data_IF_456263533043
#
_entry.id   IF_456263533043
#
_cell.length_a   1.000
_cell.length_b   1.000
_cell.length_c   1.000
_cell.angle_alpha   90.00
_cell.angle_beta   90.00
_cell.angle_gamma   90.00
#
_symmetry.space_group_name_H-M   'P 1'
#
loop_
_entity.id
_entity.type
_entity.pdbx_description
1 polymer ?
#
# COMPACT_ATOMS: atom_id res chain seq x y z
N UNK A 1 8.81 1.14 -5.52
CA UNK A 1 8.21 2.03 -5.97
C UNK A 1 7.96 2.73 -4.54
N UNK A 2 7.84 2.74 -3.18
CA UNK A 2 7.87 3.56 -2.04
C UNK A 2 8.89 3.65 -1.75
N UNK A 3 10.34 2.85 -1.97
CA UNK A 3 12.12 3.20 -2.32
C UNK A 3 12.34 4.79 -3.21
N UNK A 4 11.63 4.32 -4.16
CA UNK A 4 11.84 5.63 -5.25
C UNK A 4 11.55 6.71 -5.31
N UNK A 5 10.22 6.73 -4.33
CA UNK A 5 9.70 8.10 -4.05
C UNK A 5 10.16 8.55 -3.03
N UNK A 6 10.88 7.73 -2.18
CA UNK A 6 11.52 7.98 -0.99
C UNK A 6 13.01 8.76 -1.63
N UNK A 7 13.36 8.59 -3.32
CA UNK A 7 14.69 9.37 -3.35
C UNK A 7 14.64 10.36 -3.84
N UNK A 8 13.30 10.71 -4.15
CA UNK A 8 12.43 12.43 -4.41
C UNK A 8 13.22 13.34 -3.66
N UNK A 9 13.95 14.25 -3.53
CA UNK A 9 14.68 15.65 -2.92
C UNK A 9 14.04 15.75 -2.16
N UNK A 10 13.10 16.12 -1.73
CA UNK A 10 12.46 16.81 -0.70
C UNK A 10 11.78 16.05 -0.22
N UNK A 11 11.29 14.40 -0.28
CA UNK A 11 10.96 13.44 0.31
C UNK A 11 12.19 12.87 1.37
N UNK A 12 13.00 12.61 0.53
CA UNK A 12 14.70 12.18 0.88
C UNK A 12 14.95 13.16 2.34
N UNK A 13 14.91 14.53 2.10
CA UNK A 13 15.52 15.44 2.92
C UNK A 13 14.97 15.35 4.09
N UNK A 14 13.30 15.15 3.83
CA UNK A 14 11.88 15.29 4.61
C UNK A 14 12.36 13.81 5.39
N UNK A 15 12.87 12.71 4.98
CA UNK A 15 13.04 11.78 5.94
C UNK A 15 14.13 11.28 6.78
N UNK A 16 15.63 12.10 5.99
CA UNK A 16 16.32 12.33 6.70
C UNK A 16 16.47 12.97 8.14
N UNK A 17 15.80 14.76 7.79
CA UNK A 17 15.71 15.21 9.18
C UNK A 17 14.58 14.81 9.92
N UNK A 18 13.61 14.03 9.82
CA UNK A 18 13.07 12.96 11.04
C UNK A 18 13.76 12.03 11.28
N UNK A 19 14.48 10.92 10.73
CA UNK A 19 15.39 10.24 11.53
C UNK A 19 16.70 10.46 12.57
N UNK A 20 17.40 11.48 11.72
CA UNK A 20 18.43 12.20 12.59
C UNK A 20 17.26 12.75 13.78
N UNK A 21 15.95 13.69 14.01
CA UNK A 21 15.42 14.04 15.07
C UNK A 21 14.76 12.98 16.21
N UNK A 22 14.65 11.85 15.74
CA UNK A 22 14.21 10.49 16.24
C UNK A 22 15.80 9.58 17.35
N UNK A 23 16.31 9.93 16.24
CA UNK A 23 18.16 9.42 16.95
C UNK A 23 18.10 10.48 17.84
N UNK A 24 18.39 11.77 17.62
CA UNK A 24 19.09 12.48 18.90
C UNK A 24 17.81 12.33 19.93
N UNK A 25 16.96 12.22 19.85
CA UNK A 25 15.79 11.52 20.85
C UNK A 25 16.24 10.63 21.79
N UNK A 26 16.22 9.66 20.92
CA UNK A 26 16.54 8.28 21.62
C UNK A 26 17.78 8.33 22.51
N UNK A 27 18.68 9.16 21.84
CA UNK A 27 20.29 8.71 22.09
C UNK A 27 20.57 9.42 23.48
N UNK A 28 19.59 10.10 23.97
CA UNK A 28 20.01 11.38 25.27
C UNK A 28 18.59 10.86 26.13
N UNK A 29 19.05 9.95 27.32
CA UNK A 29 17.98 9.65 28.08
C UNK A 29 17.48 11.05 28.81
N UNK A 30 17.84 11.86 28.83
CA UNK A 30 16.96 13.44 29.42
C UNK A 30 16.24 13.84 28.22
N UNK A 31 16.31 13.75 26.98
CA UNK A 31 16.02 14.39 25.92
C UNK A 31 14.49 13.25 25.90
N UNK A 32 14.84 11.79 25.77
CA UNK A 32 14.01 11.01 25.75
C UNK A 32 12.94 11.23 26.62
N UNK A 33 13.60 11.43 28.40
CA UNK A 33 12.43 11.16 29.25
C UNK A 33 11.52 12.99 29.70
N UNK A 34 12.20 13.68 28.53
CA UNK A 34 11.31 14.91 28.31
C UNK A 34 10.25 14.25 27.12
N UNK A 35 10.47 14.13 25.79
CA UNK A 35 9.71 13.39 25.22
C UNK A 35 8.21 12.31 25.63
N UNK A 36 8.64 12.03 27.00
CA UNK A 36 7.69 10.63 27.70
C UNK A 36 7.19 11.51 28.39
N UNK A 37 7.51 12.59 28.89
CA UNK A 37 6.52 14.07 30.25
C UNK A 37 5.44 14.32 29.19
N UNK A 38 6.24 15.11 27.95
CA UNK A 38 4.91 15.62 26.85
C UNK A 38 4.18 14.79 26.12
N UNK A 39 4.04 13.49 26.25
CA UNK A 39 3.62 12.70 24.78
C UNK A 39 2.91 12.00 25.82
N UNK A 40 2.76 11.90 27.01
CA UNK A 40 1.67 10.82 27.91
C UNK A 40 1.94 9.32 27.67
N UNK A 41 4.18 9.23 27.46
CA UNK A 41 4.86 7.80 27.85
C UNK A 41 4.37 7.57 26.23
N UNK A 42 4.48 7.99 25.27
CA UNK A 42 3.72 7.83 23.73
C UNK A 42 5.47 7.45 23.39
N UNK A 43 5.42 6.66 22.26
CA UNK A 43 6.96 6.51 22.13
C UNK A 43 6.68 6.91 20.40
N UNK A 44 7.87 7.36 19.92
CA UNK A 44 7.59 7.36 18.58
C UNK A 44 8.43 6.05 17.76
N UNK A 45 8.33 5.70 16.63
CA UNK A 45 8.21 4.79 15.95
C UNK A 45 10.21 5.35 14.90
N UNK A 46 11.18 4.23 15.71
CA UNK A 46 12.48 4.17 15.19
C UNK A 46 12.16 3.55 14.06
N UNK A 47 13.49 4.44 13.48
CA UNK A 47 13.45 3.96 11.70
C UNK A 47 14.38 2.63 12.20
N UNK A 48 14.38 0.87 11.24
CA UNK A 48 14.43 0.25 10.72
C UNK A 48 15.21 0.45 9.23
N UNK A 49 16.48 -0.01 9.49
CA UNK A 49 17.48 0.20 8.33
C UNK A 49 16.37 -0.69 6.66
N UNK A 50 15.83 -1.52 6.91
CA UNK A 50 15.38 -2.73 5.83
C UNK A 50 13.94 -2.46 5.52
N UNK A 51 13.52 -1.36 5.80
CA UNK A 51 11.96 -1.63 5.66
C UNK A 51 10.95 -0.24 4.92
N UNK A 52 10.99 0.54 3.93
CA UNK A 52 10.15 1.92 3.59
C UNK A 52 8.97 2.33 4.01
N UNK A 53 8.52 1.46 4.60
CA UNK A 53 7.50 1.46 5.32
C UNK A 53 7.20 1.70 6.88
N UNK A 54 8.79 1.76 7.41
CA UNK A 54 9.56 2.14 8.32
C UNK A 54 8.98 3.64 8.71
N UNK A 55 9.58 4.57 7.62
CA UNK A 55 10.13 6.02 7.53
C UNK A 55 8.61 5.99 7.31
N UNK A 56 7.96 6.06 6.70
CA UNK A 56 6.45 6.18 6.47
C UNK A 56 5.65 6.74 8.01
N UNK A 57 6.07 5.16 8.72
CA UNK A 57 4.99 4.93 9.92
C UNK A 57 6.30 6.24 11.17
N UNK A 58 7.45 6.41 11.12
CA UNK A 58 8.53 7.38 11.86
C UNK A 58 7.58 8.83 11.44
N UNK A 59 7.48 9.23 10.59
CA UNK A 59 6.93 10.19 10.11
C UNK A 59 5.38 10.60 10.44
N UNK A 60 4.81 9.50 9.97
CA UNK A 60 3.15 9.67 10.47
C UNK A 60 3.17 10.07 12.35
N UNK A 61 4.19 9.26 13.15
CA UNK A 61 4.04 9.34 14.42
C UNK A 61 4.73 10.59 14.77
N UNK A 62 5.61 10.90 14.55
CA UNK A 62 6.16 12.31 14.51
C UNK A 62 5.04 13.59 14.38
N UNK A 63 4.10 13.12 13.02
CA UNK A 63 3.61 14.11 13.00
C UNK A 63 1.89 14.04 14.05
N UNK A 64 1.79 13.15 14.25
CA UNK A 64 0.73 13.26 15.36
C UNK A 64 1.40 13.61 16.77
N UNK A 65 2.56 13.67 17.17
CA UNK A 65 2.73 14.28 18.17
C UNK A 65 3.78 15.65 17.94
N UNK A 66 3.24 16.14 16.93
CA UNK A 66 4.08 17.70 17.05
C UNK A 66 4.43 18.77 17.34
N UNK A 67 2.64 19.00 18.00
CA UNK A 67 2.17 19.85 19.11
C UNK A 67 3.29 19.33 20.60
N UNK A 68 3.29 18.15 20.83
CA UNK A 68 3.70 17.49 22.37
C UNK A 68 5.70 18.09 22.06
N UNK A 69 6.10 17.37 20.44
CA UNK A 69 7.36 17.78 20.52
C UNK A 69 7.61 19.17 20.37
N UNK A 70 6.99 20.23 19.77
CA UNK A 70 7.12 21.65 19.82
C UNK A 70 7.17 22.20 21.21
N UNK A 71 5.80 21.72 21.65
CA UNK A 71 6.22 22.16 23.24
C UNK A 71 7.27 21.68 23.89
N UNK A 72 7.71 20.39 23.97
CA UNK A 72 9.08 20.15 24.49
C UNK A 72 9.92 20.46 24.38
N UNK A 73 10.67 20.99 22.96
CA UNK A 73 11.72 21.86 22.35
C UNK A 73 12.19 23.33 22.72
N UNK A 74 10.54 24.07 23.00
CA UNK A 74 10.36 25.09 24.00
C UNK A 74 9.97 25.64 24.84
N UNK A 75 9.88 24.04 25.92
CA UNK A 75 9.89 24.01 27.32
C UNK A 75 11.12 25.03 27.78
N UNK A 76 10.70 25.14 29.24
CA UNK A 76 11.63 25.50 30.14
C UNK A 76 12.90 24.58 30.58
N UNK A 77 12.39 22.88 30.62
CA UNK A 77 13.47 21.93 30.81
C UNK A 77 13.85 21.68 29.86
N UNK A 78 13.87 22.24 28.48
CA UNK A 78 14.96 22.04 27.62
C UNK A 78 15.69 22.51 27.47
N UNK A 79 15.27 24.13 27.82
CA UNK A 79 16.33 25.08 27.74
C UNK A 79 17.30 24.96 28.91
N UNK A 80 17.05 24.79 29.89
CA UNK A 80 17.92 24.32 30.78
C UNK A 80 18.56 23.29 30.98
N UNK A 81 18.13 22.07 29.76
CA UNK A 81 19.35 20.70 29.33
C UNK A 81 20.16 21.04 28.89
N UNK A 82 21.59 20.87 28.75
CA UNK A 82 23.09 21.06 28.56
C UNK A 82 22.78 20.69 27.13
N UNK A 83 22.12 19.86 26.70
CA UNK A 83 22.02 19.38 25.10
C UNK A 83 21.20 20.63 24.47
N UNK A 84 20.45 21.29 24.97
CA UNK A 84 19.65 22.50 24.08
C UNK A 84 20.78 23.63 23.72
N UNK A 85 22.32 23.38 24.03
CA UNK A 85 23.43 24.87 23.94
C UNK A 85 24.19 23.32 22.57
N UNK A 86 23.92 22.54 22.67
CA UNK A 86 25.11 21.50 21.89
C UNK A 86 24.45 21.48 20.59
N UNK A 87 25.62 21.35 19.19
CA UNK A 87 25.49 21.70 17.96
C UNK A 87 24.16 20.55 17.54
N UNK A 88 24.11 19.31 17.70
CA UNK A 88 23.28 18.58 18.01
C UNK A 88 21.50 18.81 18.68
N UNK A 89 21.68 19.09 19.64
CA UNK A 89 20.32 19.72 20.16
C UNK A 89 19.77 20.94 19.48
N UNK A 90 20.67 21.98 19.35
CA UNK A 90 20.48 23.38 18.35
C UNK A 90 19.89 22.50 16.89
N UNK A 91 20.44 21.72 16.14
CA UNK A 91 19.42 21.22 14.86
C UNK A 91 18.56 20.64 14.99
N UNK A 92 18.17 19.92 16.38
CA UNK A 92 17.52 19.07 16.57
C UNK A 92 15.51 20.37 16.51
N UNK A 93 16.43 21.31 17.70
CA UNK A 93 15.59 22.65 18.01
C UNK A 93 14.87 23.12 16.50
N UNK A 94 15.79 23.78 15.81
CA UNK A 94 15.74 24.14 14.07
C UNK A 94 15.00 23.19 13.56
N UNK A 95 14.83 22.17 13.61
CA UNK A 95 14.16 21.48 12.74
C UNK A 95 12.66 21.01 13.29
N UNK A 96 12.52 20.91 14.70
CA UNK A 96 11.25 20.75 15.22
C UNK A 96 10.51 22.75 14.75
N UNK A 97 10.82 23.31 15.17
CA UNK A 97 10.23 25.43 15.37
C UNK A 97 10.17 25.21 13.25
N UNK A 98 11.01 25.00 12.97
CA UNK A 98 11.51 25.43 11.09
C UNK A 98 9.40 24.48 10.81
N UNK A 99 8.80 25.73 9.93
CA UNK A 99 7.15 25.10 9.43
C UNK A 99 7.47 24.67 7.84
N UNK A 100 8.73 24.81 7.38
CA UNK A 100 9.11 24.63 6.06
C UNK A 100 8.79 22.72 6.08
N UNK A 101 9.49 22.20 7.83
CA UNK A 101 9.49 20.69 8.05
C UNK A 101 8.22 20.04 8.06
N UNK A 102 7.83 20.78 8.54
CA UNK A 102 6.15 19.71 8.56
C UNK A 102 5.37 19.91 7.59
N UNK A 103 5.58 21.25 6.81
CA UNK A 103 4.71 21.00 5.56
C UNK A 103 5.12 20.06 4.54
N UNK A 104 6.60 19.44 4.69
CA UNK A 104 7.18 18.50 3.89
C UNK A 104 6.97 17.37 4.59
N UNK A 105 6.48 17.13 5.63
CA UNK A 105 5.98 15.82 6.57
C UNK A 105 5.05 15.29 5.77
N UNK A 106 4.27 16.42 6.26
CA UNK A 106 2.63 16.76 5.35
C UNK A 106 2.44 16.00 4.08
N UNK A 107 3.60 16.70 3.00
CA UNK A 107 3.29 16.48 1.77
C UNK A 107 3.77 15.15 1.46
N UNK A 108 5.03 14.35 2.43
CA UNK A 108 5.13 13.42 2.25
C UNK A 108 4.68 12.29 2.73
N UNK A 109 3.85 12.27 3.53
CA UNK A 109 2.23 11.37 4.48
C UNK A 109 1.76 11.21 3.57
N UNK A 110 0.93 12.66 2.54
CA UNK A 110 -0.21 12.40 1.49
C UNK A 110 0.43 11.38 0.72
N UNK A 111 1.66 11.69 -0.16
CA UNK A 111 2.37 10.74 -1.21
C UNK A 111 2.10 9.45 -0.73
N UNK A 112 2.78 9.15 0.63
CA UNK A 112 2.87 7.72 0.96
C UNK A 112 1.69 6.62 1.40
N UNK A 113 0.86 7.49 2.54
CA UNK A 113 0.08 6.86 3.32
C UNK A 113 -0.82 5.50 1.92
N UNK A 114 -1.75 6.23 1.02
CA UNK A 114 -2.13 5.81 0.16
C UNK A 114 -1.29 4.16 -0.35
N UNK A 115 -0.37 4.84 -1.01
CA UNK A 115 0.68 3.58 -1.37
C UNK A 115 1.11 2.23 -0.31
N UNK A 116 1.27 3.14 1.02
CA UNK A 116 1.24 2.17 2.23
C UNK A 116 0.17 1.40 2.55
N UNK A 117 -1.25 1.76 2.32
CA UNK A 117 -2.02 0.97 2.45
C UNK A 117 -1.89 -0.45 1.46
N UNK A 118 -1.87 0.11 0.19
CA UNK A 118 -1.68 -1.28 -0.77
C UNK A 118 -0.87 -1.82 -0.78
N UNK A 119 0.64 -1.63 -0.08
CA UNK A 119 1.45 -2.47 0.69
C UNK A 119 1.12 -3.16 1.58
N UNK A 120 -0.13 -3.05 2.43
CA UNK A 120 -0.39 -3.63 3.70
C UNK A 120 -1.55 -5.04 2.98
N UNK A 121 -2.21 -4.46 1.83
CA UNK A 121 -2.76 -5.66 1.18
C UNK A 121 -2.34 -6.52 0.40
N UNK A 122 -2.06 -5.95 0.17
CA UNK A 122 -1.06 -7.33 -0.46
C UNK A 122 -0.13 -7.97 0.54
N UNK A 123 0.52 -7.40 1.52
CA UNK A 123 1.13 -8.49 2.52
C UNK A 123 0.28 -9.11 3.44
N UNK A 124 -1.06 -8.98 3.35
CA UNK A 124 -2.05 -9.83 4.06
C UNK A 124 -2.14 -11.06 3.58
N UNK A 125 -2.20 -11.95 4.75
CA UNK A 125 -1.79 -13.47 4.22
C UNK A 125 -3.37 -13.86 4.21
N UNK A 126 -4.59 -13.13 4.84
CA UNK A 126 -5.93 -14.08 5.07
C UNK A 126 -6.72 -13.93 3.65
N UNK A 127 -6.47 -12.91 2.82
CA UNK A 127 -7.14 -12.98 1.36
C UNK A 127 -5.90 -12.66 0.50
N UNK A 128 -6.21 -13.30 -0.71
CA UNK A 128 -5.44 -13.48 -2.04
C UNK A 128 -5.69 -11.18 -2.16
N UNK A 129 -4.71 -11.19 -2.74
CA UNK A 129 -4.55 -9.71 -3.16
C UNK A 129 -4.70 -9.72 -4.43
N UNK A 130 -4.68 -10.45 -5.31
CA UNK A 130 -4.39 -10.74 -6.76
C UNK A 130 -6.06 -10.06 -7.39
N UNK A 131 -7.09 -10.01 -6.80
CA UNK A 131 -8.36 -9.64 -7.33
C UNK A 131 -8.71 -7.90 -7.19
N UNK A 132 -7.72 -7.88 -5.91
CA UNK A 132 -7.46 -6.44 -5.48
C UNK A 132 -7.02 -5.13 -5.91
N UNK A 133 -5.77 -5.85 -5.96
CA UNK A 133 -4.05 -4.98 -6.12
C UNK A 133 -4.51 -3.85 -7.15
N UNK A 134 -4.88 -4.04 -8.57
CA UNK A 134 -5.43 -3.49 -9.69
C UNK A 134 -6.03 -1.70 -8.93
N UNK A 135 -7.30 -2.39 -8.33
CA UNK A 135 -8.21 -1.22 -8.11
C UNK A 135 -7.50 -0.58 -6.61
N UNK A 136 -7.03 -1.14 -5.93
CA UNK A 136 -5.99 -0.44 -4.97
C UNK A 136 -5.03 0.64 -5.47
N UNK A 137 -4.35 0.50 -6.61
CA UNK A 137 -3.35 0.88 -6.86
C UNK A 137 -4.10 2.49 -7.55
N UNK A 138 -5.23 2.59 -8.12
CA UNK A 138 -5.76 3.39 -8.88
C UNK A 138 -6.37 4.18 -7.71
N UNK A 139 -7.14 3.53 -6.75
CA UNK A 139 -7.53 3.86 -5.40
C UNK A 139 -6.47 5.14 -5.10
N UNK A 140 -4.89 4.47 -4.87
CA UNK A 140 -4.11 5.41 -4.43
C UNK A 140 -3.56 6.60 -4.77
N UNK A 141 -3.51 6.62 -6.54
CA UNK A 141 -3.48 7.70 -7.41
C UNK A 141 -4.64 8.34 -7.25
N UNK A 142 -5.50 8.35 -7.21
CA UNK A 142 -6.76 9.22 -7.00
C UNK A 142 -6.46 9.97 -5.56
N UNK A 143 -6.16 9.25 -4.45
CA UNK A 143 -5.75 9.90 -3.11
C UNK A 143 -4.99 10.69 -2.94
N UNK A 144 -3.93 10.39 -4.04
CA UNK A 144 -2.72 11.67 -3.73
C UNK A 144 -3.28 12.39 -4.78
N UNK A 145 -3.95 11.78 -5.97
CA UNK A 145 -4.59 13.44 -6.59
C UNK A 145 -5.52 14.55 -5.75
N UNK A 146 -6.54 13.79 -5.32
CA UNK A 146 -7.34 14.44 -4.62
C UNK A 146 -6.62 15.65 -3.05
N UNK A 147 -5.58 14.95 -2.75
CA UNK A 147 -4.93 15.08 -1.51
C UNK A 147 -4.50 16.92 -2.17
N UNK A 148 -4.10 16.75 -2.92
CA UNK A 148 -3.39 17.91 -3.64
C UNK A 148 -4.39 18.70 -4.20
N UNK A 149 -5.60 18.86 -4.36
CA UNK A 149 -6.70 19.06 -5.05
C UNK A 149 -6.77 19.46 -6.56
N UNK A 150 -6.19 18.16 -7.17
CA UNK A 150 -5.64 18.14 -8.24
C UNK A 150 -4.77 18.99 -8.97
N UNK A 151 -3.99 19.33 -8.12
CA UNK A 151 -2.67 19.69 -9.01
C UNK A 151 -1.75 19.27 -9.10
N UNK A 152 -1.62 19.48 -10.36
CA UNK A 152 -0.61 18.15 -11.28
C UNK A 152 0.68 18.24 -10.72
N UNK A 153 1.08 19.87 -11.05
CA UNK A 153 2.54 19.93 -10.37
C UNK A 153 2.79 19.25 -8.76
N UNK A 154 2.14 19.15 -8.22
CA UNK A 154 2.32 18.38 -6.88
C UNK A 154 2.82 17.05 -7.15
N UNK A 155 2.61 16.07 -8.09
CA UNK A 155 2.55 14.77 -7.84
C UNK A 155 2.93 13.75 -9.32
N UNK A 156 2.87 14.65 -10.35
CA UNK A 156 3.70 14.40 -11.51
C UNK A 156 4.74 13.57 -10.93
N UNK A 157 5.89 13.94 -10.75
CA UNK A 157 7.45 13.21 -10.70
C UNK A 157 6.76 11.79 -9.88
N UNK A 158 6.23 12.52 -8.52
CA UNK A 158 5.46 10.54 -7.74
C UNK A 158 4.22 10.01 -8.88
N UNK A 159 3.41 10.22 -9.44
CA UNK A 159 2.99 9.51 -10.88
C UNK A 159 3.88 8.52 -11.69
N UNK A 160 4.72 9.17 -11.87
CA UNK A 160 5.87 8.92 -12.88
C UNK A 160 6.54 7.89 -12.26
N UNK A 161 7.10 7.90 -11.36
CA UNK A 161 7.43 6.66 -10.72
C UNK A 161 6.69 5.71 -10.32
N UNK A 162 5.38 5.61 -9.92
CA UNK A 162 3.97 4.65 -10.11
C UNK A 162 4.02 3.92 -11.13
N UNK A 163 3.61 4.78 -12.08
CA UNK A 163 3.57 4.03 -13.33
C UNK A 163 4.84 3.53 -14.11
N UNK A 164 5.79 3.73 -13.97
CA UNK A 164 7.27 3.34 -14.46
C UNK A 164 7.10 1.92 -13.75
N UNK A 165 7.09 2.16 -12.12
CA UNK A 165 6.93 0.63 -11.45
C UNK A 165 5.79 0.08 -11.66
N UNK A 166 4.72 -0.06 -11.73
CA UNK A 166 3.26 -0.53 -12.08
C UNK A 166 3.97 -1.18 -13.41
N UNK A 167 3.66 -0.76 -14.66
CA UNK A 167 3.96 -0.56 -15.79
C UNK A 167 5.23 -2.00 -16.01
N UNK A 168 6.52 -2.13 -15.62
CA UNK A 168 7.46 -2.78 -15.65
C UNK A 168 7.38 -4.03 -14.69
N UNK A 169 6.57 -4.20 -13.47
CA UNK A 169 6.62 -4.88 -12.18
C UNK A 169 5.27 -5.44 -12.09
N UNK A 170 4.33 -4.37 -11.72
CA UNK A 170 3.19 -4.97 -10.74
C UNK A 170 2.07 -4.95 -11.74
N UNK A 171 2.10 -4.06 -12.83
CA UNK A 171 1.15 -4.44 -13.96
C UNK A 171 1.55 -5.48 -15.13
N UNK A 172 0.92 -6.74 -14.86
CA UNK A 172 0.66 -8.09 -15.78
C UNK A 172 -0.59 -8.08 -16.07
N UNK A 173 -1.07 -8.67 -17.07
CA UNK A 173 -2.13 -9.23 -18.02
C UNK A 173 -2.96 -9.75 -16.40
N UNK A 174 -2.36 -10.87 -15.78
CA UNK A 174 -2.84 -11.38 -14.32
C UNK A 174 -3.67 -10.61 -13.48
N UNK A 175 -3.14 -9.73 -13.42
CA UNK A 175 -3.29 -8.54 -12.18
C UNK A 175 -4.73 -7.65 -12.80
N UNK A 176 -4.67 -7.46 -14.24
CA UNK A 176 -5.86 -6.65 -15.11
C UNK A 176 -7.04 -7.78 -15.21
N UNK A 177 -7.25 -8.99 -15.53
CA UNK A 177 -7.77 -10.05 -15.63
C UNK A 177 -8.44 -10.38 -14.35
N UNK A 178 -7.55 -9.96 -13.23
CA UNK A 178 -8.19 -10.56 -11.57
C UNK A 178 -8.77 -9.58 -11.41
N UNK A 179 -8.65 -8.40 -11.58
CA UNK A 179 -9.58 -7.03 -11.55
C UNK A 179 -10.66 -7.01 -12.42
N UNK A 180 -10.75 -7.73 -13.03
CA UNK A 180 -12.19 -7.79 -14.26
C UNK A 180 -12.90 -9.13 -13.69
N UNK A 181 -12.33 -10.02 -12.82
CA UNK A 181 -13.29 -11.25 -12.67
C UNK A 181 -13.63 -10.86 -10.99
N UNK A 182 -12.74 -9.97 -10.35
CA UNK A 182 -13.71 -9.60 -9.25
C UNK A 182 -14.45 -8.85 -9.43
N UNK A 183 -16.01 -9.39 -8.93
CA UNK A 183 -17.29 -9.19 -8.60
C UNK A 183 -17.79 -8.28 -7.99
N UNK A 184 -16.71 -7.39 -7.06
CA UNK A 184 -16.98 -6.42 -6.28
C UNK A 184 -16.56 -5.24 -7.52
N UNK A 185 -15.54 -5.26 -8.01
CA UNK A 185 -15.03 -4.00 -8.92
C UNK A 185 -16.20 -4.11 -10.43
N UNK A 186 -16.16 -5.23 -10.77
CA UNK A 186 -16.36 -5.43 -12.42
C UNK A 186 -18.33 -5.30 -12.65
N UNK A 187 -18.93 -5.08 -11.53
CA UNK A 187 -20.32 -5.14 -11.12
C UNK A 187 -20.91 -3.60 -10.32
N UNK A 188 -19.58 -3.31 -10.04
CA UNK A 188 -19.73 -1.33 -9.23
C UNK A 188 -18.89 -0.78 -10.79
N UNK A 189 -18.29 -1.23 -11.75
CA UNK A 189 -18.36 -0.45 -12.47
C UNK A 189 -18.27 -1.21 -13.81
N UNK A 190 -19.63 -1.42 -14.42
CA UNK A 190 -19.71 -2.02 -15.80
C UNK A 190 -18.98 -2.21 -17.15
N UNK A 191 -18.63 -0.84 -17.37
CA UNK A 191 -17.63 -0.06 -18.44
C UNK A 191 -16.35 -0.51 -18.22
N UNK A 192 -16.09 -1.18 -16.94
CA UNK A 192 -14.49 -1.95 -17.07
C UNK A 192 -14.37 -2.80 -18.47
N UNK A 193 -15.63 -3.26 -18.90
CA UNK A 193 -15.92 -4.52 -20.30
C UNK A 193 -15.19 -3.57 -21.26
N UNK A 194 -15.20 -2.39 -21.75
CA UNK A 194 -14.72 -1.39 -22.03
C UNK A 194 -13.77 -0.89 -22.18
N UNK A 195 -12.79 -1.27 -21.21
CA UNK A 195 -11.28 -0.92 -20.83
C UNK A 195 -10.33 -1.61 -21.97
N UNK A 196 -9.88 -1.06 -22.80
CA UNK A 196 -9.01 -1.88 -23.30
C UNK A 196 -7.75 -2.87 -22.50
N UNK A 197 -7.03 -1.51 -21.23
CA UNK A 197 -6.14 -2.43 -20.76
C UNK A 197 -7.33 -3.60 -20.15
N UNK A 198 -7.48 -3.59 -19.45
CA UNK A 198 -7.96 -4.75 -18.65
C UNK A 198 -8.57 -5.79 -19.18
N UNK A 199 -9.24 -5.60 -20.67
CA UNK A 199 -9.78 -6.49 -21.46
C UNK A 199 -8.94 -7.34 -22.41
N UNK A 200 -7.57 -6.08 -22.85
CA UNK A 200 -6.53 -7.30 -23.27
C UNK A 200 -5.72 -7.75 -22.33
N UNK A 201 -5.59 -7.63 -20.81
CA UNK A 201 -4.79 -8.26 -19.77
C UNK A 201 -5.84 -9.62 -19.82
N UNK A 202 -7.44 -9.75 -19.34
CA UNK A 202 -7.92 -10.76 -19.56
C UNK A 202 -7.59 -11.76 -20.77
N UNK A 203 -7.88 -11.41 -21.86
CA UNK A 203 -7.65 -12.32 -22.99
C UNK A 203 -6.07 -13.01 -23.40
N UNK A 204 -5.25 -12.15 -22.90
CA UNK A 204 -3.73 -12.70 -23.15
C UNK A 204 -3.25 -13.93 -21.54
N UNK A 205 -4.28 -13.52 -20.41
CA UNK A 205 -4.41 -14.48 -19.49
C UNK A 205 -5.73 -15.92 -19.51
N UNK A 206 -6.12 -15.72 -20.63
CA UNK A 206 -6.83 -16.54 -21.03
C UNK A 206 -6.18 -17.50 -22.06
N UNK A 207 -5.55 -16.65 -23.12
CA UNK A 207 -4.83 -17.38 -24.23
C UNK A 207 -3.05 -18.12 -23.54
N UNK A 208 -2.72 -17.54 -22.09
CA UNK A 208 -1.80 -18.18 -21.60
C UNK A 208 -1.87 -19.42 -20.76
N UNK A 209 -3.30 -19.03 -20.18
CA UNK A 209 -3.38 -20.18 -18.89
C UNK A 209 -4.12 -21.41 -19.62
N UNK A 210 -4.57 -20.91 -20.97
CA UNK A 210 -5.79 -22.45 -21.25
C UNK A 210 -5.14 -22.92 -23.21
N UNK A 211 -4.56 -23.99 -22.82
CA UNK A 211 -3.50 -23.74 -24.09
C UNK A 211 -4.68 -24.60 -25.29
N UNK A 212 -5.72 -25.17 -24.68
CA UNK A 212 -6.84 -25.78 -25.66
C UNK A 212 -8.26 -24.67 -26.27
N UNK A 213 -7.66 -24.16 -27.67
CA UNK A 213 -8.89 -23.63 -28.43
C UNK A 213 -10.03 -23.47 -27.85
N UNK A 214 -10.65 -24.97 -28.17
CA UNK A 214 -12.22 -24.97 -27.59
C UNK A 214 -12.52 -24.54 -26.52
N UNK A 215 -11.33 -24.64 -25.02
CA UNK A 215 -12.04 -24.53 -23.80
C UNK A 215 -12.06 -22.77 -24.16
N UNK A 216 -11.01 -22.01 -24.25
CA UNK A 216 -10.55 -20.18 -24.68
C UNK A 216 -11.96 -20.14 -25.19
N UNK A 217 -13.07 -20.50 -26.01
CA UNK A 217 -13.84 -20.47 -27.10
C UNK A 217 -15.34 -20.62 -25.78
N UNK A 218 -15.36 -21.70 -25.34
CA UNK A 218 -16.36 -21.86 -23.76
C UNK A 218 -16.13 -21.11 -23.10
N UNK A 219 -14.91 -20.37 -22.41
CA UNK A 219 -15.03 -19.44 -21.53
C UNK A 219 -15.23 -18.02 -22.43
N UNK A 220 -15.00 -17.32 -23.46
CA UNK A 220 -15.57 -16.58 -24.33
C UNK A 220 -17.31 -16.52 -24.10
N UNK A 221 -17.87 -17.68 -24.32
CA UNK A 221 -19.51 -17.80 -24.16
C UNK A 221 -19.53 -17.15 -22.90
N UNK A 222 -19.45 -18.09 -22.04
CA UNK A 222 -19.34 -17.81 -20.45
C UNK A 222 -19.46 -16.70 -19.73
N UNK A 223 -17.69 -16.19 -20.36
CA UNK A 223 -17.65 -14.42 -19.86
C UNK A 223 -18.75 -13.41 -20.23
N UNK A 224 -19.60 -14.25 -21.17
CA UNK A 224 -21.14 -13.34 -21.39
C UNK A 224 -21.84 -13.19 -20.49
N UNK A 225 -22.40 -14.51 -20.12
CA UNK A 225 -22.89 -14.91 -18.83
C UNK A 225 -22.55 -14.08 -17.53
N UNK A 226 -21.64 -14.41 -17.52
CA UNK A 226 -20.63 -13.52 -16.50
C UNK A 226 -20.96 -11.57 -16.31
N UNK A 227 -20.69 -10.85 -18.02
CA UNK A 227 -21.06 -9.91 -17.73
C UNK A 227 -22.28 -9.43 -17.77
N UNK A 228 -23.29 -9.70 -18.30
CA UNK A 228 -24.99 -9.72 -18.40
C UNK A 228 -25.66 -10.07 -16.48
N UNK A 229 -24.46 -10.61 -15.69
CA UNK A 229 -25.28 -11.46 -15.09
C UNK A 229 -26.50 -12.07 -14.77
N UNK A 230 -26.19 -12.90 -15.75
CA UNK A 230 -27.12 -14.09 -16.35
C UNK A 230 -27.28 -14.92 -14.90
N UNK A 231 -28.25 -15.56 -14.70
CA UNK A 231 -28.47 -16.80 -13.41
C UNK A 231 -28.12 -16.70 -12.32
N UNK A 232 -27.06 -17.35 -11.95
CA UNK A 232 -26.68 -17.23 -10.46
C UNK A 232 -25.78 -16.46 -10.18
N UNK A 233 -24.91 -15.38 -11.00
CA UNK A 233 -24.60 -13.97 -10.83
C UNK A 233 -25.68 -13.16 -11.35
N UNK A 234 -26.62 -12.87 -11.38
CA UNK A 234 -27.44 -12.03 -10.99
C UNK A 234 -28.72 -11.91 -9.99
N UNK A 235 -27.99 -13.30 -9.38
CA UNK A 235 -29.18 -13.45 -7.94
C UNK A 235 -28.94 -12.51 -6.49
N UNK A 236 -30.41 -12.60 -5.90
CA UNK A 236 -29.92 -11.01 -5.21
C UNK A 236 -28.88 -11.91 -3.99
N UNK A 237 -28.77 -13.02 -3.70
CA UNK A 237 -27.61 -13.75 -2.46
C UNK A 237 -26.22 -13.24 -3.84
N UNK A 238 -26.38 -13.56 -4.75
CA UNK A 238 -24.77 -13.39 -5.50
C UNK A 238 -24.94 -11.92 -5.37
N UNK A 239 -25.58 -10.42 -5.79
CA UNK A 239 -25.43 -9.38 -5.51
C UNK A 239 -24.93 -8.80 -4.65
N UNK A 240 -26.03 -9.49 -2.48
CA UNK A 240 -25.77 -9.33 -1.84
C UNK A 240 -24.33 -9.46 -1.42
N UNK A 241 -23.35 -10.58 -1.71
CA UNK A 241 -22.19 -11.44 -1.53
C UNK A 241 -21.33 -10.80 -2.05
N UNK A 242 -21.47 -10.11 -3.02
CA UNK A 242 -20.31 -9.30 -4.18
C UNK A 242 -19.14 -8.50 -3.39
N UNK A 243 -19.54 -7.94 -1.97
CA UNK A 243 -18.28 -7.01 -1.22
C UNK A 243 -18.55 -7.75 0.12
N UNK A 244 -19.14 -9.00 -0.01
CA UNK A 244 -18.58 -10.00 1.78
C UNK A 244 -17.92 -10.32 1.80
N UNK A 245 -17.83 -10.91 0.69
CA UNK A 245 -17.19 -12.53 0.27
C UNK A 245 -15.99 -11.96 -0.58
N UNK A 246 -14.94 -12.69 -0.17
CA UNK A 246 -13.85 -13.17 -1.46
C UNK A 246 -14.02 -13.70 -2.55
N UNK A 247 -13.52 -12.93 -3.29
CA UNK A 247 -14.05 -12.96 -5.02
C UNK A 247 -13.80 -14.68 -5.49
N UNK A 248 -12.93 -15.66 -4.68
CA UNK A 248 -13.23 -17.06 -4.77
C UNK A 248 -14.01 -17.64 -4.36
N UNK A 249 -14.00 -17.49 -3.05
CA UNK A 249 -15.24 -18.03 -2.63
C UNK A 249 -17.03 -17.99 -3.55
N UNK A 250 -17.07 -16.66 -4.00
CA UNK A 250 -18.01 -15.73 -4.66
C UNK A 250 -17.69 -16.44 -6.00
N UNK A 251 -17.03 -16.79 -6.55
CA UNK A 251 -16.73 -17.44 -8.05
C UNK A 251 -17.15 -19.06 -7.55
N UNK A 252 -16.84 -19.52 -6.47
CA UNK A 252 -17.39 -20.77 -6.28
C UNK A 252 -18.77 -21.58 -6.07
N UNK A 253 -19.66 -20.35 -5.13
CA UNK A 253 -20.77 -20.61 -5.17
C UNK A 253 -21.65 -20.17 -6.61
N UNK A 254 -21.28 -19.43 -7.26
CA UNK A 254 -22.45 -18.81 -8.03
C UNK A 254 -22.02 -18.83 -9.88
N UNK A 255 -20.27 -19.62 -9.81
CA UNK A 255 -20.10 -19.84 -11.02
C UNK A 255 -20.72 -21.12 -11.43
N UNK A 256 -21.34 -22.03 -10.61
CA UNK A 256 -21.67 -23.39 -11.24
C UNK A 256 -21.76 -23.23 -12.60
N UNK A 257 -22.55 -22.30 -13.23
CA UNK A 257 -22.94 -22.52 -14.69
C UNK A 257 -22.33 -22.14 -15.78
N UNK A 258 -20.92 -21.72 -15.36
CA UNK A 258 -19.82 -21.54 -16.36
C UNK A 258 -18.52 -22.33 -15.57
N UNK A 259 -18.57 -23.83 -16.29
CA UNK A 259 -16.98 -24.15 -15.46
C UNK A 259 -16.52 -24.12 -15.68
N UNK A 260 -16.12 -23.65 -17.00
CA UNK A 260 -14.26 -23.44 -17.77
C UNK A 260 -14.35 -22.04 -17.10
N UNK A 261 -15.03 -20.71 -17.17
CA UNK A 261 -14.48 -19.42 -16.62
C UNK A 261 -14.58 -19.43 -15.14
N UNK A 262 -15.40 -20.12 -14.24
CA UNK A 262 -15.01 -20.86 -13.19
C UNK A 262 -13.61 -20.67 -12.41
N UNK A 263 -13.65 -22.10 -13.19
CA UNK A 263 -12.09 -22.76 -12.93
C UNK A 263 -10.84 -21.74 -13.32
N UNK A 264 -10.95 -20.62 -14.29
CA UNK A 264 -9.94 -20.15 -14.37
C UNK A 264 -10.25 -18.45 -13.53
N UNK A 265 -11.19 -18.25 -13.20
CA UNK A 265 -11.37 -17.23 -12.34
C UNK A 265 -11.16 -17.62 -10.65
N UNK A 266 -11.14 -19.00 -10.18
CA UNK A 266 -10.95 -18.92 -8.99
C UNK A 266 -9.19 -19.42 -9.23
N UNK A 267 -8.48 -20.26 -10.45
CA UNK A 267 -7.21 -20.38 -10.27
C UNK A 267 -6.41 -18.92 -10.54
N UNK A 268 -7.10 -17.77 -11.09
CA UNK A 268 -6.41 -16.45 -11.12
C UNK A 268 -6.38 -15.71 -9.60
N UNK A 269 -7.86 -15.61 -9.16
CA UNK A 269 -8.03 -14.42 -8.02
C UNK A 269 -7.40 -15.80 -6.84
N UNK A 270 -6.83 -16.50 -6.51
CA UNK A 270 -6.39 -18.05 -5.44
C UNK A 270 -4.59 -17.48 -5.39
N UNK A 271 -3.88 -16.60 -6.56
CA UNK A 271 -2.68 -16.42 -6.93
C UNK A 271 -2.63 -15.58 -5.14
N UNK A 272 -1.45 -15.53 -4.53
CA UNK A 272 -0.84 -14.13 -3.97
C UNK A 272 0.13 -13.19 -4.71
N UNK A 273 0.09 -11.99 -4.59
CA UNK A 273 0.65 -10.85 -5.20
C UNK A 273 1.82 -10.55 -4.55
N UNK A 274 2.46 -10.96 -3.23
CA UNK A 274 4.04 -11.04 -2.72
C UNK A 274 4.79 -12.34 -2.44
N UNK A 275 5.59 -11.90 -2.56
CA UNK A 275 6.58 -12.80 -2.11
C UNK A 275 6.78 -13.15 -0.51
N UNK A 276 6.16 -11.39 0.07
CA UNK A 276 6.85 -11.49 1.60
C UNK A 276 6.17 -12.18 2.60
N UNK A 277 5.12 -13.11 2.25
CA UNK A 277 4.48 -14.53 3.15
C UNK A 277 5.72 -15.56 3.19
N UNK A 278 6.25 -15.79 2.02
CA UNK A 278 7.27 -16.95 1.52
C UNK A 278 8.14 -15.86 2.79
N UNK A 279 8.53 -14.65 2.88
CA UNK A 279 9.81 -14.19 3.32
C UNK A 279 9.68 -14.27 5.18
N UNK A 280 8.56 -13.93 5.54
CA UNK A 280 8.11 -14.53 6.43
C UNK A 280 8.17 -15.47 7.17
N UNK A 281 7.76 -16.81 6.66
CA UNK A 281 8.27 -17.94 6.87
C UNK A 281 9.91 -18.38 6.88
N UNK A 282 10.28 -18.09 6.47
CA UNK A 282 11.66 -18.00 6.03
C UNK A 282 12.44 -17.55 7.33
N UNK A 283 11.93 -16.28 7.80
CA UNK A 283 12.49 -15.40 8.92
C UNK A 283 11.99 -16.20 10.23
N UNK A 284 10.69 -16.76 10.03
CA UNK A 284 10.72 -18.13 11.11
C UNK A 284 11.67 -19.39 11.09
N UNK A 285 11.80 -20.08 9.78
CA UNK A 285 12.76 -21.17 9.78
C UNK A 285 14.05 -20.63 10.00
N UNK A 286 14.56 -19.17 9.70
CA UNK A 286 15.86 -19.07 10.14
C UNK A 286 16.21 -18.99 11.54
N UNK A 287 15.03 -18.18 12.40
CA UNK A 287 15.28 -18.59 13.81
C UNK A 287 15.04 -20.30 14.14
N UNK A 288 14.85 -21.65 13.28
CA UNK A 288 15.22 -22.70 13.51
C UNK A 288 16.13 -23.11 13.03
N UNK A 289 16.63 -22.79 11.91
CA UNK A 289 18.12 -23.53 11.36
C UNK A 289 19.11 -23.42 11.81
N UNK A 290 19.47 -21.34 12.76
CA UNK A 290 20.05 -20.94 13.22
C UNK A 290 20.69 -21.38 14.67
N UNK A 291 19.25 -22.04 15.50
CA UNK A 291 19.31 -22.39 16.63
C UNK A 291 19.61 -23.76 16.52
N UNK A 292 20.80 -24.66 15.57
CA UNK A 292 21.29 -25.97 15.60
C UNK A 292 22.61 -25.84 14.50
N UNK A 293 23.60 -24.88 14.41
CA UNK A 293 24.53 -25.19 14.86
C UNK A 293 25.23 -24.53 15.66
#
# INVERSE_FOLDING_TARGET
>A
MLEDIGKLPLIRKTIRRAINLVGFIYAHSSTLSLLRNFTNKRELVRHAITRFATSYLTLERLHKEKANIRKMFTSDEWTLNKLSKEPKGKEAAKVVLMPSFWNSVVYTLKVMAPLVKVLRLVDGERKPAMGYIYEAMDKAKETIMKSFNNNESKYKDVFEIIDKRWNCQLHRPLHAAAHFLNPEFFYDNTDLEFDFEVTNGLFECIKKLIPQFDVQQKILTELHLYKIGADHFGSDFAMAQRKTHSPTYWWRMFGSQTPNLQKLAIKILSLTCSASGCERNWSVFEQVIVTKL
#
